data_IF_198363356499
#
_entry.id   IF_198363356499
#
_cell.length_a   1.000
_cell.length_b   1.000
_cell.length_c   1.000
_cell.angle_alpha   90.00
_cell.angle_beta   90.00
_cell.angle_gamma   90.00
#
_symmetry.space_group_name_H-M   'P 1'
#
loop_
_entity.id
_entity.type
_entity.pdbx_description
1 polymer ?
#
# COMPACT_ATOMS: atom_id res chain seq x y z
N UNK A 1 74.03 -19.24 3.61
CA UNK A 1 74.01 -20.67 3.26
C UNK A 1 72.56 -20.91 3.34
N UNK A 2 72.08 -20.91 1.73
CA UNK A 2 72.33 -22.13 1.20
C UNK A 2 70.88 -23.10 1.21
N UNK A 3 69.77 -23.19 0.49
CA UNK A 3 69.67 -23.07 -1.01
C UNK A 3 68.28 -23.97 -1.44
N UNK A 4 67.84 -23.48 -2.18
CA UNK A 4 67.41 -23.75 -3.76
C UNK A 4 66.40 -25.24 -3.95
N UNK A 5 65.62 -25.13 -3.88
CA UNK A 5 64.97 -25.65 -5.58
C UNK A 5 63.33 -26.37 -5.72
N UNK A 6 62.53 -25.51 -6.21
CA UNK A 6 62.54 -26.21 -7.78
C UNK A 6 61.80 -27.56 -7.78
N UNK A 7 60.64 -27.68 -7.79
CA UNK A 7 59.87 -28.69 -8.84
C UNK A 7 58.43 -28.50 -8.86
N UNK A 8 57.47 -27.96 -9.92
CA UNK A 8 57.47 -27.77 -11.18
C UNK A 8 56.23 -29.35 -11.31
N UNK A 9 55.38 -29.29 -11.59
CA UNK A 9 54.37 -29.85 -12.42
C UNK A 9 52.40 -30.07 -11.98
N UNK A 10 51.69 -29.51 -12.75
CA UNK A 10 51.48 -30.20 -13.89
C UNK A 10 49.84 -29.44 -14.08
N UNK A 11 49.00 -28.45 -15.12
CA UNK A 11 47.80 -29.08 -15.92
C UNK A 11 46.66 -29.61 -15.05
N UNK A 12 45.59 -28.94 -15.44
CA UNK A 12 44.30 -29.42 -16.19
C UNK A 12 43.80 -27.97 -15.73
N UNK A 13 43.46 -27.34 -17.20
CA UNK A 13 42.32 -26.46 -17.53
C UNK A 13 40.70 -27.27 -17.57
N UNK A 14 40.06 -26.74 -17.56
CA UNK A 14 38.86 -26.85 -17.66
C UNK A 14 37.90 -25.71 -17.72
N UNK A 15 37.82 -25.44 -19.03
CA UNK A 15 36.74 -24.42 -19.38
C UNK A 15 35.51 -24.77 -18.90
N UNK A 16 35.25 -24.24 -18.38
CA UNK A 16 33.58 -23.75 -18.47
C UNK A 16 33.22 -22.85 -19.19
N UNK A 17 32.52 -22.96 -20.24
CA UNK A 17 31.95 -22.23 -21.18
C UNK A 17 31.14 -21.28 -20.26
N UNK A 18 31.07 -19.69 -20.18
CA UNK A 18 30.35 -19.44 -20.03
C UNK A 18 29.34 -18.63 -21.02
N UNK A 19 27.96 -19.65 -21.07
CA UNK A 19 27.11 -18.88 -21.56
C UNK A 19 26.13 -18.01 -21.34
N UNK A 20 26.24 -16.76 -22.15
CA UNK A 20 25.72 -15.60 -21.99
C UNK A 20 23.93 -15.62 -21.51
N UNK A 21 23.44 -15.67 -20.34
CA UNK A 21 22.24 -15.81 -19.91
C UNK A 21 21.44 -14.35 -20.58
N UNK A 22 21.10 -14.93 -21.30
CA UNK A 22 19.84 -13.93 -22.10
C UNK A 22 19.41 -13.06 -21.04
N UNK A 23 18.87 -11.68 -20.70
CA UNK A 23 18.06 -11.02 -19.95
C UNK A 23 16.55 -11.29 -20.02
N UNK A 24 16.02 -11.68 -19.18
CA UNK A 24 14.49 -11.72 -19.00
C UNK A 24 13.71 -10.91 -20.22
N UNK A 25 12.92 -11.40 -20.51
CA UNK A 25 12.13 -10.34 -22.12
C UNK A 25 11.53 -9.47 -20.98
N UNK A 26 11.28 -9.19 -19.69
CA UNK A 26 11.06 -7.87 -19.53
C UNK A 26 11.86 -6.54 -19.64
N UNK A 27 13.13 -7.11 -18.80
CA UNK A 27 13.81 -6.23 -19.21
C UNK A 27 14.31 -5.66 -20.45
N UNK A 28 14.00 -6.32 -21.65
CA UNK A 28 14.29 -6.14 -23.05
C UNK A 28 13.30 -5.18 -23.27
N UNK A 29 12.03 -5.47 -22.60
CA UNK A 29 10.80 -4.91 -22.86
C UNK A 29 11.10 -2.86 -22.34
N UNK A 30 11.16 -2.83 -20.93
CA UNK A 30 11.82 -2.08 -20.62
C UNK A 30 12.37 -0.88 -20.93
N UNK A 31 12.98 -2.22 -21.23
CA UNK A 31 14.85 -1.03 -22.05
C UNK A 31 14.31 -0.56 -23.16
N UNK A 32 13.48 -1.23 -23.84
CA UNK A 32 12.59 -0.45 -25.56
C UNK A 32 11.37 0.31 -25.40
N UNK A 33 11.00 0.51 -24.00
CA UNK A 33 9.61 1.48 -23.64
C UNK A 33 11.16 2.52 -22.89
N UNK A 34 11.93 2.56 -22.38
CA UNK A 34 13.11 3.76 -21.89
C UNK A 34 13.54 4.27 -23.39
N UNK A 35 14.04 3.16 -24.21
CA UNK A 35 14.31 4.12 -25.65
C UNK A 35 13.79 4.65 -26.09
N UNK A 36 12.66 4.33 -26.40
CA UNK A 36 10.90 4.97 -26.73
C UNK A 36 11.14 6.22 -26.83
N UNK A 37 10.65 6.10 -24.94
CA UNK A 37 10.45 7.47 -24.27
C UNK A 37 11.94 8.33 -24.32
N UNK A 38 13.21 8.06 -24.18
CA UNK A 38 14.30 8.79 -24.50
C UNK A 38 13.67 9.52 -26.22
N UNK A 39 13.84 8.73 -26.83
CA UNK A 39 13.36 9.25 -28.17
C UNK A 39 12.69 10.32 -28.39
N UNK A 40 11.32 9.82 -27.97
CA UNK A 40 10.44 10.96 -27.59
C UNK A 40 10.89 12.09 -26.72
N UNK A 41 11.17 11.99 -25.62
CA UNK A 41 12.05 13.05 -25.15
C UNK A 41 12.97 13.84 -25.79
N UNK A 42 13.80 13.35 -26.34
CA UNK A 42 15.18 14.14 -27.36
C UNK A 42 14.39 14.82 -28.38
N UNK A 43 12.76 14.27 -28.98
CA UNK A 43 12.44 15.06 -30.09
C UNK A 43 11.51 16.11 -29.48
N UNK A 44 11.20 15.88 -28.64
CA UNK A 44 10.45 16.99 -27.81
C UNK A 44 10.86 16.88 -25.76
N UNK A 45 11.92 17.77 -25.56
CA UNK A 45 11.97 17.01 -24.07
C UNK A 45 11.17 18.22 -23.27
N UNK A 46 10.05 18.92 -23.46
CA UNK A 46 9.35 19.55 -23.12
C UNK A 46 7.88 19.19 -22.73
N UNK A 47 7.46 17.59 -23.31
CA UNK A 47 6.50 16.80 -23.25
C UNK A 47 6.60 15.47 -22.18
N UNK A 48 7.90 15.25 -22.36
CA UNK A 48 8.22 14.49 -21.51
C UNK A 48 7.33 14.28 -19.84
N UNK A 49 7.72 15.26 -19.25
CA UNK A 49 6.86 15.52 -18.01
C UNK A 49 7.95 14.78 -16.90
N UNK A 50 8.07 14.12 -15.78
CA UNK A 50 8.50 13.79 -14.37
C UNK A 50 8.62 12.06 -14.77
N UNK A 51 7.58 11.18 -16.21
CA UNK A 51 7.59 9.85 -15.94
C UNK A 51 9.26 8.92 -16.18
N UNK A 52 9.15 8.48 -15.14
CA UNK A 52 10.86 7.31 -15.28
C UNK A 52 11.53 8.29 -15.21
N UNK A 53 11.69 9.46 -14.71
CA UNK A 53 12.76 10.06 -14.22
C UNK A 53 13.43 9.65 -12.85
N UNK A 54 14.55 9.30 -12.30
CA UNK A 54 15.08 9.11 -11.34
C UNK A 54 15.49 10.24 -10.70
N UNK A 55 14.88 10.32 -9.81
CA UNK A 55 14.58 11.44 -8.62
C UNK A 55 14.94 11.43 -7.03
N UNK A 56 15.69 10.62 -6.84
CA UNK A 56 16.78 10.37 -5.47
C UNK A 56 16.69 8.29 -5.55
N UNK A 57 17.08 8.49 -4.10
CA UNK A 57 17.12 6.96 -4.00
C UNK A 57 16.14 6.58 -2.68
N UNK A 58 15.95 5.45 -2.52
CA UNK A 58 15.10 5.27 -1.32
C UNK A 58 16.12 3.50 -0.83
N UNK A 59 15.72 3.43 0.33
CA UNK A 59 16.35 2.11 1.59
C UNK A 59 14.64 1.86 1.54
N UNK A 60 13.39 2.29 1.61
CA UNK A 60 12.31 1.73 2.22
C UNK A 60 11.84 0.21 1.61
N UNK A 61 12.00 0.69 0.15
CA UNK A 61 11.33 -1.09 -0.88
C UNK A 61 12.31 -1.39 -1.59
N UNK A 62 12.33 -2.57 -1.36
CA UNK A 62 13.55 -3.26 -2.68
C UNK A 62 12.79 -4.67 -3.45
N UNK A 63 12.12 -4.94 -4.76
CA UNK A 63 12.17 -5.83 -5.27
C UNK A 63 13.48 -6.61 -5.54
N UNK A 64 13.47 -7.98 -5.37
CA UNK A 64 14.20 -8.61 -5.65
C UNK A 64 14.03 -10.43 -6.43
N UNK A 65 15.24 -10.86 -6.60
CA UNK A 65 14.51 -12.44 -7.99
C UNK A 65 13.70 -12.93 -6.61
N UNK A 66 13.97 -13.27 -5.03
CA UNK A 66 12.88 -14.12 -4.09
C UNK A 66 12.23 -13.39 -3.64
N UNK A 67 11.72 -11.78 -3.41
CA UNK A 67 10.60 -11.37 -3.02
C UNK A 67 10.76 -9.59 -2.68
N UNK A 68 10.16 -9.41 -1.96
CA UNK A 68 9.71 -7.98 -1.57
C UNK A 68 10.67 -7.56 -0.12
N UNK A 69 11.34 -6.63 0.19
CA UNK A 69 12.24 -6.22 1.57
C UNK A 69 11.63 -4.82 1.55
N UNK A 70 11.41 -4.82 3.08
CA UNK A 70 11.22 -3.41 3.47
C UNK A 70 12.33 -3.27 4.50
N UNK A 71 13.27 -1.86 4.17
CA UNK A 71 14.16 -1.18 4.76
C UNK A 71 15.14 -2.70 5.01
N UNK A 72 15.28 -3.85 4.11
CA UNK A 72 16.07 -5.11 3.67
C UNK A 72 15.65 -6.09 4.67
N UNK A 73 14.28 -6.07 5.48
CA UNK A 73 13.71 -6.99 5.81
C UNK A 73 12.81 -7.94 5.29
N UNK A 74 12.34 -8.99 4.64
CA UNK A 74 11.87 -9.98 3.74
C UNK A 74 10.30 -9.53 4.61
N UNK A 75 9.57 -9.12 3.51
CA UNK A 75 7.84 -8.97 3.37
C UNK A 75 7.42 -10.35 4.39
N UNK A 76 7.36 -11.49 4.24
CA UNK A 76 7.04 -12.40 4.61
C UNK A 76 6.69 -12.48 6.15
N UNK A 77 8.11 -12.30 6.62
CA UNK A 77 8.71 -12.52 7.86
C UNK A 77 7.89 -11.08 8.87
N UNK A 78 7.40 -9.87 8.41
CA UNK A 78 7.13 -8.73 8.39
C UNK A 78 5.27 -9.15 8.77
N UNK A 79 4.63 -9.82 8.09
CA UNK A 79 3.32 -10.21 7.50
C UNK A 79 3.25 -11.00 8.70
N UNK A 80 3.89 -11.85 9.65
CA UNK A 80 3.85 -12.93 10.60
C UNK A 80 3.33 -12.04 11.76
N UNK A 81 4.61 -10.74 11.97
CA UNK A 81 4.10 -9.57 13.07
C UNK A 81 3.10 -9.00 12.96
N UNK A 82 3.49 -8.38 14.26
CA UNK A 82 2.20 -7.40 14.54
C UNK A 82 2.49 -6.47 13.64
N UNK A 83 1.37 -5.34 13.10
CA UNK A 83 1.51 -4.28 11.80
C UNK A 83 2.73 -3.41 12.17
N UNK A 84 2.45 -3.11 13.70
CA UNK A 84 3.08 -2.02 14.42
C UNK A 84 4.52 -2.04 14.45
N UNK A 85 5.16 -3.41 14.31
CA UNK A 85 6.65 -3.42 14.19
C UNK A 85 7.08 -3.20 12.69
N UNK A 86 6.34 -3.46 11.79
CA UNK A 86 6.53 -2.99 10.52
C UNK A 86 6.60 -1.46 10.53
N UNK A 87 5.26 -0.82 10.87
CA UNK A 87 5.28 0.84 11.12
C UNK A 87 6.45 1.24 11.81
N UNK A 88 7.08 0.86 12.78
CA UNK A 88 8.28 1.07 13.13
C UNK A 88 9.78 0.78 12.21
N UNK A 89 9.41 -0.55 11.71
CA UNK A 89 10.86 -0.31 10.85
C UNK A 89 10.50 0.30 9.43
N UNK A 90 9.69 0.97 9.05
CA UNK A 90 9.57 1.73 7.50
C UNK A 90 10.02 3.34 8.42
N UNK A 91 9.15 3.92 9.48
CA UNK A 91 9.63 4.93 10.15
C UNK A 91 11.05 5.29 10.66
N UNK A 92 11.60 4.06 11.09
CA UNK A 92 13.17 4.30 11.81
C UNK A 92 14.09 4.13 11.04
N UNK A 93 13.70 3.01 10.37
CA UNK A 93 14.54 2.11 8.70
C UNK A 93 15.48 1.44 9.61
N UNK A 94 14.97 0.92 11.09
CA UNK A 94 16.20 -0.27 11.70
C UNK A 94 14.91 -1.19 12.68
N UNK A 95 14.66 -2.36 12.80
CA UNK A 95 13.86 -2.94 13.82
C UNK A 95 14.18 -2.97 14.78
N UNK A 96 12.77 -3.10 15.67
CA UNK A 96 12.88 -2.42 16.69
C UNK A 96 13.48 -3.69 17.76
N UNK A 97 13.60 -3.16 19.03
CA UNK A 97 13.89 -4.60 20.78
C UNK A 97 12.26 -4.93 20.89
N UNK A 98 11.98 -5.87 21.81
CA UNK A 98 11.20 -5.86 22.48
C UNK A 98 10.56 -5.02 23.17
N UNK A 99 11.57 -4.50 23.97
CA UNK A 99 11.47 -3.42 24.65
C UNK A 99 10.60 -2.03 23.93
N UNK A 100 10.94 -1.30 22.58
CA UNK A 100 10.56 -0.57 22.33
C UNK A 100 9.26 -0.70 21.88
N UNK A 101 9.06 -2.04 21.21
CA UNK A 101 8.01 -2.11 20.53
C UNK A 101 6.52 -2.51 21.48
N UNK A 102 6.71 -2.72 22.76
CA UNK A 102 5.93 -2.61 23.67
C UNK A 102 5.28 -1.43 23.93
N UNK A 103 6.80 -0.18 23.98
CA UNK A 103 6.59 0.78 24.53
C UNK A 103 5.32 1.81 23.77
N UNK A 104 5.88 1.16 22.10
CA UNK A 104 5.17 1.93 20.91
C UNK A 104 3.79 1.16 21.14
N UNK A 105 3.65 0.40 21.47
CA UNK A 105 2.18 -0.44 21.29
C UNK A 105 1.07 0.44 22.35
N UNK A 106 2.07 0.46 23.90
CA UNK A 106 1.19 1.29 24.56
C UNK A 106 0.91 3.00 24.06
N UNK A 107 1.69 3.33 23.71
CA UNK A 107 1.67 4.88 23.35
C UNK A 107 0.64 4.61 22.15
N UNK A 108 0.33 3.88 21.61
CA UNK A 108 -0.73 3.73 20.43
C UNK A 108 -2.10 3.79 20.85
N UNK A 109 -1.81 2.59 21.57
CA UNK A 109 -3.38 2.42 22.93
C UNK A 109 -3.71 3.57 23.91
N UNK A 110 -2.82 4.12 24.30
CA UNK A 110 -3.33 5.33 25.11
C UNK A 110 -3.53 6.48 24.70
N UNK A 111 -3.06 6.94 23.05
CA UNK A 111 -3.25 8.00 22.06
C UNK A 111 -4.71 8.06 21.61
N UNK A 112 -5.18 6.78 21.59
CA UNK A 112 -6.69 6.22 21.27
C UNK A 112 -7.80 6.14 22.64
N UNK A 113 -7.07 6.61 23.55
CA UNK A 113 -8.30 6.91 24.81
C UNK A 113 -8.57 8.52 24.60
N UNK A 114 -9.82 8.57 23.99
CA UNK A 114 -9.85 9.44 24.11
C UNK A 114 -11.14 10.24 24.97
N UNK A 115 -11.14 11.31 25.52
CA UNK A 115 -12.10 11.98 26.68
C UNK A 115 -13.20 12.12 25.88
N UNK A 116 -13.47 12.84 24.69
CA UNK A 116 -14.49 13.12 24.21
C UNK A 116 -14.95 12.34 23.01
N UNK A 117 -15.97 11.93 22.74
CA UNK A 117 -16.54 10.75 21.02
C UNK A 117 -16.54 12.10 19.79
N UNK A 118 -15.62 11.74 18.67
CA UNK A 118 -15.82 12.42 17.53
C UNK A 118 -16.74 12.44 17.10
N UNK A 119 -17.88 11.13 17.55
CA UNK A 119 -19.24 11.25 16.51
C UNK A 119 -19.78 12.25 16.27
N UNK A 120 -20.22 13.74 17.71
CA UNK A 120 -20.53 14.73 17.03
C UNK A 120 -20.05 15.84 15.90
N UNK A 121 -18.65 16.05 15.43
CA UNK A 121 -18.11 16.18 14.50
C UNK A 121 -18.53 15.41 13.25
N UNK A 122 -19.08 14.35 13.30
CA UNK A 122 -19.28 13.65 11.68
C UNK A 122 -21.59 13.71 11.81
N UNK A 123 -21.87 13.73 12.95
CA UNK A 123 -23.16 14.12 12.78
C UNK A 123 -24.04 15.01 11.66
N UNK A 124 -22.81 16.01 11.39
CA UNK A 124 -23.59 17.43 10.70
C UNK A 124 -23.11 16.81 9.21
N UNK A 125 -21.92 15.97 8.49
CA UNK A 125 -21.44 15.61 7.28
C UNK A 125 -22.84 15.73 6.19
N UNK A 126 -22.69 16.05 5.12
CA UNK A 126 -23.56 15.59 3.86
C UNK A 126 -23.85 14.16 3.73
N UNK A 127 -25.06 13.49 4.03
CA UNK A 127 -25.35 12.11 3.78
C UNK A 127 -25.10 11.96 2.18
N UNK A 128 -24.13 11.11 1.85
CA UNK A 128 -23.85 9.82 0.87
C UNK A 128 -22.21 10.51 0.86
N UNK A 129 -21.53 11.20 1.85
CA UNK A 129 -20.04 10.38 1.19
C UNK A 129 -19.59 9.50 1.07
N UNK A 130 -18.92 9.24 0.37
CA UNK A 130 -17.91 8.05 0.17
C UNK A 130 -16.75 7.86 1.43
N UNK A 131 -17.21 6.94 1.94
CA UNK A 131 -16.24 6.27 2.82
C UNK A 131 -14.63 7.03 2.62
N UNK A 132 -13.81 6.96 1.57
CA UNK A 132 -12.91 7.04 0.83
C UNK A 132 -12.19 8.68 1.20
N UNK A 133 -13.45 9.46 1.00
CA UNK A 133 -13.51 11.13 0.91
C UNK A 133 -13.28 11.69 2.36
N UNK A 134 -13.76 10.55 3.39
CA UNK A 134 -13.70 10.95 4.39
C UNK A 134 -12.15 10.41 5.36
N UNK A 135 -11.23 9.94 4.51
CA UNK A 135 -10.23 9.76 4.90
C UNK A 135 -9.09 11.12 5.00
N UNK A 136 -9.23 12.26 4.41
CA UNK A 136 -8.16 13.19 4.37
C UNK A 136 -9.11 14.03 5.10
N UNK A 137 -10.39 13.99 5.54
CA UNK A 137 -10.91 14.85 6.16
C UNK A 137 -10.90 14.71 7.92
N UNK A 138 -10.79 13.07 8.25
CA UNK A 138 -10.19 12.29 9.41
C UNK A 138 -8.54 13.04 9.86
N UNK A 139 -7.83 12.70 8.97
CA UNK A 139 -6.41 13.47 9.27
C UNK A 139 -5.96 15.12 9.31
N UNK A 140 -7.34 15.72 8.46
CA UNK A 140 -7.49 17.48 8.70
C UNK A 140 -7.98 17.36 10.54
N UNK A 141 -8.87 16.84 11.08
CA UNK A 141 -9.79 16.94 12.03
C UNK A 141 -8.38 16.52 12.93
N UNK A 142 -7.63 15.00 13.32
CA UNK A 142 -7.03 14.34 14.45
C UNK A 142 -6.13 16.14 13.98
N UNK A 143 -5.09 16.22 13.42
CA UNK A 143 -4.43 17.22 13.13
C UNK A 143 -4.82 18.49 13.75
N UNK A 144 -5.92 19.09 13.87
CA UNK A 144 -6.83 20.04 14.36
C UNK A 144 -6.50 20.13 15.94
N UNK A 145 -7.20 18.56 16.76
CA UNK A 145 -6.66 18.59 17.99
C UNK A 145 -5.76 18.51 18.40
N UNK A 146 -4.39 18.17 17.81
CA UNK A 146 -2.84 18.27 17.99
C UNK A 146 -2.33 19.61 17.64
N UNK A 147 -2.80 20.56 18.20
CA UNK A 147 -2.61 22.38 18.34
C UNK A 147 -1.44 22.43 18.75
N UNK A 148 -0.45 21.44 19.34
CA UNK A 148 1.25 21.86 19.53
C UNK A 148 1.78 22.12 18.48
N UNK A 149 2.18 23.52 18.73
CA UNK A 149 2.88 24.79 17.44
C UNK A 149 3.44 23.64 16.74
N UNK A 150 3.57 24.91 15.42
CA UNK A 150 3.90 23.98 13.98
C UNK A 150 5.62 23.98 14.19
N UNK A 151 6.52 24.53 14.79
CA UNK A 151 7.36 25.24 15.16
C UNK A 151 8.37 24.26 15.94
N UNK A 152 7.86 23.16 16.52
CA UNK A 152 8.91 22.46 17.41
C UNK A 152 8.98 20.92 16.73
N UNK A 153 9.18 20.99 15.49
CA UNK A 153 8.82 19.22 15.16
C UNK A 153 10.52 18.95 15.01
N UNK A 154 11.15 18.45 16.22
CA UNK A 154 12.04 17.37 15.88
C UNK A 154 11.60 15.93 15.48
N UNK A 155 13.16 15.11 15.21
CA UNK A 155 12.30 13.12 15.11
C UNK A 155 11.35 12.95 15.42
N UNK A 156 11.51 13.26 16.67
CA UNK A 156 10.99 12.65 18.25
C UNK A 156 8.91 13.27 18.01
N UNK A 157 8.84 13.56 16.94
CA UNK A 157 7.31 14.42 16.78
C UNK A 157 7.01 13.06 15.51
N UNK A 158 7.93 13.26 14.71
CA UNK A 158 7.03 11.90 14.01
C UNK A 158 6.66 10.41 13.94
N UNK A 159 7.37 10.19 15.13
CA UNK A 159 7.04 9.33 15.78
C UNK A 159 5.85 9.36 16.75
N UNK A 160 6.03 10.22 17.29
CA UNK A 160 4.63 10.85 18.49
C UNK A 160 3.28 10.99 17.45
N UNK A 161 3.29 11.86 16.26
CA UNK A 161 2.35 11.87 15.14
C UNK A 161 1.58 11.05 14.93
N UNK A 162 2.58 9.41 14.85
CA UNK A 162 2.12 8.36 13.91
C UNK A 162 1.43 7.82 14.77
N UNK A 163 1.90 7.81 16.32
CA UNK A 163 1.20 7.22 17.16
C UNK A 163 0.02 7.38 17.62
N UNK A 164 -0.43 8.68 17.83
CA UNK A 164 -1.60 9.43 17.79
C UNK A 164 -2.60 8.99 16.47
N UNK A 165 -2.24 9.30 15.45
CA UNK A 165 -3.09 8.53 14.25
C UNK A 165 -3.62 7.39 14.05
N UNK A 166 -2.64 6.37 14.20
CA UNK A 166 -2.29 5.00 14.54
C UNK A 166 -3.80 4.63 15.85
N UNK A 167 -3.65 5.43 16.88
CA UNK A 167 -4.28 5.13 18.24
C UNK A 167 -5.89 5.63 17.85
N UNK A 168 -5.95 6.45 16.98
CA UNK A 168 -7.32 7.68 16.82
C UNK A 168 -7.98 7.40 16.15
N UNK A 169 -7.40 7.14 14.40
CA UNK A 169 -7.74 6.56 13.43
C UNK A 169 -8.93 5.83 13.44
N UNK A 170 -8.93 4.52 13.94
CA UNK A 170 -9.99 3.64 14.08
C UNK A 170 -11.22 4.16 14.67
N UNK A 171 -11.15 4.95 16.01
CA UNK A 171 -12.21 5.83 16.77
C UNK A 171 -12.79 6.73 15.73
N UNK A 172 -12.40 7.70 14.76
CA UNK A 172 -13.00 8.71 13.80
C UNK A 172 -13.34 8.13 12.61
N UNK A 173 -12.89 6.94 12.73
CA UNK A 173 -13.67 6.08 11.13
C UNK A 173 -14.80 5.08 11.60
N UNK A 174 -15.02 5.16 13.16
CA UNK A 174 -15.70 4.28 13.78
C UNK A 174 -17.07 5.35 13.54
N UNK A 175 -16.29 6.67 14.48
CA UNK A 175 -17.85 7.98 14.38
C UNK A 175 -18.28 8.59 13.21
N UNK A 176 -16.77 8.13 11.84
CA UNK A 176 -17.57 8.35 10.66
C UNK A 176 -18.26 7.90 9.86
N UNK A 177 -18.53 6.68 10.07
CA UNK A 177 -19.10 5.41 9.01
C UNK A 177 -19.91 5.06 9.83
N UNK A 178 -20.60 4.83 11.42
CA UNK A 178 -20.90 4.12 11.73
C UNK A 178 -21.98 5.19 13.19
N UNK A 179 -21.43 6.56 12.51
CA UNK A 179 -22.54 7.48 13.33
C UNK A 179 -24.04 7.03 13.25
N UNK A 180 -24.96 6.50 12.65
CA UNK A 180 -26.26 6.21 12.84
C UNK A 180 -26.55 4.78 13.76
N UNK A 181 -25.25 4.42 14.14
CA UNK A 181 -25.21 3.18 15.02
C UNK A 181 -24.55 3.72 16.35
N UNK A 182 -26.26 3.88 17.13
CA UNK A 182 -26.37 3.92 18.50
C UNK A 182 -25.31 2.61 19.37
N UNK A 183 -24.60 1.88 18.86
CA UNK A 183 -23.82 0.74 19.81
C UNK A 183 -22.83 1.05 20.52
N UNK A 184 -22.78 1.01 21.81
CA UNK A 184 -21.74 1.07 22.76
C UNK A 184 -20.65 0.03 22.31
N UNK A 185 -19.51 0.76 22.48
CA UNK A 185 -17.84 -0.16 22.05
C UNK A 185 -18.25 -1.42 22.96
N UNK A 186 -18.38 -2.74 22.89
CA UNK A 186 -17.87 -3.33 23.70
C UNK A 186 -16.59 -3.61 24.23
N UNK A 187 -16.93 -4.03 25.91
CA UNK A 187 -15.64 -3.96 26.40
C UNK A 187 -14.19 -4.92 25.98
N UNK A 188 -14.68 -5.47 25.39
CA UNK A 188 -13.67 -6.70 24.37
C UNK A 188 -12.78 -6.47 23.37
N UNK A 189 -13.46 -5.62 22.70
CA UNK A 189 -12.56 -4.76 21.63
C UNK A 189 -11.29 -4.27 21.91
N UNK A 190 -10.82 -3.88 23.33
CA UNK A 190 -9.63 -3.52 24.02
C UNK A 190 -8.47 -4.59 23.93
N UNK A 191 -8.79 -5.70 24.10
CA UNK A 191 -8.36 -7.18 23.92
C UNK A 191 -7.56 -7.30 22.75
N UNK A 192 -8.54 -6.94 21.67
CA UNK A 192 -8.17 -7.17 19.97
C UNK A 192 -6.55 -6.80 19.83
N UNK A 193 -5.79 -7.13 18.95
CA UNK A 193 -4.88 -6.53 18.44
C UNK A 193 -5.46 -4.83 17.94
N UNK A 194 -4.39 -4.18 17.50
CA UNK A 194 -4.24 -2.86 16.34
C UNK A 194 -5.25 -3.35 14.95
N UNK A 195 -4.85 -4.16 14.38
CA UNK A 195 -5.13 -4.56 13.19
C UNK A 195 -6.88 -5.31 13.70
N UNK A 196 -7.21 -5.82 14.48
CA UNK A 196 -8.08 -6.85 14.98
C UNK A 196 -9.41 -5.22 15.10
N UNK A 197 -8.85 -4.56 16.59
CA UNK A 197 -9.68 -3.06 16.28
C UNK A 197 -10.03 -2.48 15.11
N UNK A 198 -8.72 -2.14 14.45
CA UNK A 198 -9.28 -1.50 13.12
C UNK A 198 -10.52 -2.19 12.09
N UNK A 199 -10.45 -3.39 11.72
CA UNK A 199 -10.70 -4.39 11.15
C UNK A 199 -12.64 -5.00 12.01
N UNK A 200 -12.65 -4.77 13.37
CA UNK A 200 -13.56 -4.44 13.76
C UNK A 200 -14.85 -3.46 13.34
N UNK A 201 -13.97 -2.41 13.50
CA UNK A 201 -14.37 -0.73 13.00
C UNK A 201 -15.23 -0.71 11.46
N UNK A 202 -13.89 -1.21 10.71
CA UNK A 202 -14.28 -0.91 9.22
C UNK A 202 -15.13 -1.92 8.71
N UNK A 203 -15.81 -3.31 9.47
CA UNK A 203 -16.85 -3.76 9.20
C UNK A 203 -17.95 -3.35 9.79
N UNK A 204 -18.20 -2.60 10.37
CA UNK A 204 -19.63 -2.15 11.44
C UNK A 204 -20.23 -3.06 11.44
N UNK A 205 -20.23 -4.16 11.99
CA UNK A 205 -21.14 -5.18 11.90
C UNK A 205 -20.98 -5.70 13.35
N UNK A 206 -20.73 -5.65 14.47
CA UNK A 206 -20.65 -5.65 15.51
C UNK A 206 -20.02 -6.88 15.64
N UNK A 207 -19.41 -7.37 15.59
CA UNK A 207 -19.08 -9.15 15.12
C UNK A 207 -17.51 -9.04 15.71
N UNK A 208 -17.01 -9.56 16.90
CA UNK A 208 -15.63 -9.72 17.07
C UNK A 208 -14.70 -10.45 15.74
N UNK A 209 -13.54 -10.00 15.26
CA UNK A 209 -12.93 -10.71 14.36
C UNK A 209 -12.14 -12.03 15.15
N UNK A 210 -12.35 -13.12 14.73
CA UNK A 210 -11.61 -13.74 14.93
C UNK A 210 -10.07 -14.10 15.12
N UNK A 211 -9.38 -14.48 15.80
CA UNK A 211 -7.85 -14.40 15.79
C UNK A 211 -7.19 -14.68 14.36
N UNK A 212 -7.55 -15.91 13.56
CA UNK A 212 -7.54 -15.47 12.05
C UNK A 212 -7.67 -14.72 11.67
N UNK A 213 -8.97 -13.83 11.36
CA UNK A 213 -9.09 -12.54 11.00
C UNK A 213 -8.17 -11.59 11.20
N UNK A 214 -7.99 -11.61 12.33
CA UNK A 214 -7.38 -10.47 12.83
C UNK A 214 -5.94 -10.84 12.36
N UNK A 215 -5.46 -11.71 11.91
CA UNK A 215 -3.67 -12.24 11.49
C UNK A 215 -4.38 -12.02 10.00
N UNK A 216 -5.17 -12.34 9.16
CA UNK A 216 -4.87 -11.74 7.95
C UNK A 216 -5.42 -10.56 7.34
N UNK A 217 -5.84 -9.88 8.21
CA UNK A 217 -6.25 -8.29 8.06
C UNK A 217 -4.96 -7.79 8.17
N UNK A 218 -4.25 -8.39 9.79
CA UNK A 218 -2.83 -7.96 9.58
C UNK A 218 -1.89 -8.30 8.50
N UNK A 219 -1.98 -9.28 8.14
CA UNK A 219 -0.90 -9.24 6.66
C UNK A 219 -1.74 -8.56 5.29
N UNK A 220 -2.66 -8.17 5.22
CA UNK A 220 -3.12 -7.61 4.44
C UNK A 220 -2.42 -6.25 4.51
N UNK A 221 -2.37 -5.41 5.61
CA UNK A 221 -2.18 -3.85 6.23
C UNK A 221 -0.61 -3.79 5.68
N UNK A 222 0.27 -4.82 6.40
CA UNK A 222 1.87 -5.46 5.89
C UNK A 222 1.95 -4.94 4.56
N UNK A 223 1.64 -5.94 3.98
CA UNK A 223 1.28 -6.00 1.99
C UNK A 223 1.30 -5.15 1.85
N UNK A 224 0.19 -4.23 1.57
CA UNK A 224 -0.22 -2.85 0.80
C UNK A 224 0.51 -2.01 1.09
N UNK A 225 1.33 -1.93 2.69
CA UNK A 225 0.96 -0.24 3.30
C UNK A 225 2.62 0.45 2.95
N UNK A 226 3.12 0.07 1.49
CA UNK A 226 4.10 0.52 1.23
C UNK A 226 4.41 0.04 -0.34
N UNK A 227 4.32 0.78 -1.28
CA UNK A 227 4.33 0.79 -2.92
C UNK A 227 5.73 1.66 -3.50
N UNK A 228 6.25 1.21 -4.52
CA UNK A 228 7.01 2.41 -5.47
C UNK A 228 6.41 4.02 -5.51
N UNK A 229 7.25 4.39 -6.17
CA UNK A 229 6.63 5.67 -6.31
C UNK A 229 5.44 5.90 -7.09
N UNK A 230 4.58 5.86 -6.32
CA UNK A 230 2.89 6.43 -6.94
C UNK A 230 2.72 7.51 -6.54
N UNK A 231 1.75 8.52 -6.99
CA UNK A 231 1.69 9.69 -7.07
C UNK A 231 1.41 10.33 -5.54
N UNK A 232 0.53 10.08 -4.80
CA UNK A 232 0.23 9.88 -3.85
C UNK A 232 1.65 9.83 -2.76
N UNK A 233 2.68 8.93 -3.01
CA UNK A 233 4.18 8.76 -2.88
C UNK A 233 4.91 9.98 -2.86
N UNK A 234 4.71 10.39 -4.22
CA UNK A 234 5.74 11.78 -4.70
C UNK A 234 5.24 12.87 -3.98
N UNK A 235 3.98 13.01 -3.79
CA UNK A 235 3.18 14.22 -2.96
C UNK A 235 3.86 13.72 -1.70
N UNK A 236 3.72 12.85 -0.61
CA UNK A 236 4.46 12.96 0.33
C UNK A 236 6.08 13.08 0.34
N UNK A 237 6.81 12.99 -0.75
CA UNK A 237 8.40 12.95 -1.00
C UNK A 237 8.25 14.26 -0.62
N UNK A 238 7.15 15.16 -2.02
CA UNK A 238 7.42 16.40 -2.35
C UNK A 238 7.30 17.47 -1.09
N UNK A 239 6.54 17.29 -0.15
CA UNK A 239 6.12 17.52 1.32
C UNK A 239 7.58 17.65 2.30
N UNK A 240 7.65 16.33 2.32
CA UNK A 240 9.03 16.37 2.67
C UNK A 240 10.70 16.85 2.55
N UNK A 241 10.24 16.77 0.91
CA UNK A 241 11.62 18.20 0.89
C UNK A 241 11.29 19.91 0.80
N UNK A 242 9.95 20.01 0.36
CA UNK A 242 9.78 21.33 1.08
C UNK A 242 9.70 21.83 2.60
N UNK A 243 9.75 20.94 3.89
CA UNK A 243 9.59 20.87 4.97
C UNK A 243 7.97 21.57 5.45
N UNK A 244 7.30 21.26 4.94
CA UNK A 244 5.83 21.64 4.95
C UNK A 244 5.09 21.01 6.35
N UNK A 245 5.68 20.16 6.79
CA UNK A 245 5.40 19.26 7.70
C UNK A 245 5.24 17.81 7.98
N UNK A 246 5.00 16.64 8.90
CA UNK A 246 4.52 15.47 8.22
C UNK A 246 2.88 15.12 8.19
N UNK A 247 2.34 16.31 9.16
CA UNK A 247 0.88 16.58 8.93
C UNK A 247 0.41 16.82 7.30
N UNK A 248 0.98 17.93 6.63
CA UNK A 248 0.76 18.14 5.78
C UNK A 248 0.62 17.72 4.75
N UNK A 249 1.55 16.65 4.47
CA UNK A 249 2.40 16.09 3.61
C UNK A 249 1.32 14.39 3.47
N UNK A 250 0.92 14.08 4.79
CA UNK A 250 -0.21 12.94 4.73
C UNK A 250 -1.58 13.18 4.42
N UNK A 251 -1.32 14.25 4.47
CA UNK A 251 -3.36 14.76 4.13
C UNK A 251 -3.21 15.54 2.94
N UNK A 252 -1.91 15.78 2.26
CA UNK A 252 -1.74 15.99 0.43
C UNK A 252 -1.81 14.77 -0.26
N UNK A 253 -0.77 14.01 0.24
CA UNK A 253 -0.96 11.79 0.00
C UNK A 253 -2.46 11.91 0.16
N UNK A 254 -3.27 11.92 0.94
CA UNK A 254 -4.36 11.11 1.36
C UNK A 254 -5.44 11.75 0.33
N UNK A 255 -5.66 13.12 0.33
CA UNK A 255 -6.63 13.85 -0.59
C UNK A 255 -6.31 13.53 -2.61
N UNK A 256 -4.80 13.51 -2.34
CA UNK A 256 -4.54 13.07 -3.78
C UNK A 256 -5.13 11.40 -4.20
N UNK A 257 -4.88 10.56 -2.93
CA UNK A 257 -5.26 9.12 -3.09
C UNK A 257 -6.71 9.18 -3.39
N UNK A 258 -7.69 9.73 -2.22
CA UNK A 258 -9.01 9.58 -2.61
C UNK A 258 -9.87 10.44 -4.11
N UNK A 259 -9.05 11.40 -4.41
CA UNK A 259 -8.94 12.05 -5.58
C UNK A 259 -8.63 11.08 -7.07
N UNK A 260 -8.20 10.29 -6.60
CA UNK A 260 -7.44 8.95 -8.15
C UNK A 260 -8.77 7.77 -7.69
N UNK A 261 -9.22 7.64 -6.75
CA UNK A 261 -10.57 6.95 -6.70
C UNK A 261 -11.92 7.50 -6.86
N UNK A 262 -11.66 8.59 -7.54
CA UNK A 262 -13.89 8.92 -7.77
C UNK A 262 -14.29 7.67 -8.46
N UNK A 263 -13.62 7.22 -9.19
CA UNK A 263 -14.12 6.16 -9.61
C UNK A 263 -13.69 4.03 -9.15
N UNK A 264 -14.00 4.34 -7.59
CA UNK A 264 -13.40 3.50 -7.03
C UNK A 264 -13.46 2.31 -7.75
N UNK A 265 -12.38 1.45 -7.95
CA UNK A 265 -11.88 0.15 -8.61
C UNK A 265 -11.49 -0.88 -7.80
N UNK A 266 -11.85 -0.79 -6.19
CA UNK A 266 -11.66 -2.04 -5.10
C UNK A 266 -13.23 -2.07 -4.78
N UNK A 267 -13.67 -1.13 -4.94
CA UNK A 267 -15.05 -0.84 -4.64
C UNK A 267 -15.97 -1.98 -5.78
N UNK A 268 -15.62 -1.29 -7.16
CA UNK A 268 -15.52 -2.47 -8.48
C UNK A 268 -15.50 -3.59 -8.33
N UNK A 269 -14.47 -4.32 -7.80
CA UNK A 269 -13.71 -5.70 -7.95
C UNK A 269 -14.68 -6.09 -6.65
N UNK A 270 -14.75 -5.89 -5.35
CA UNK A 270 -15.65 -6.61 -4.74
C UNK A 270 -16.84 -6.52 -4.78
N UNK A 271 -17.61 -5.35 -5.11
CA UNK A 271 -19.32 -5.77 -6.26
C UNK A 271 -19.36 -7.27 -7.02
N UNK A 272 -17.87 -7.18 -8.13
CA UNK A 272 -17.85 -8.12 -9.09
C UNK A 272 -17.89 -9.78 -8.10
N UNK A 273 -16.93 -9.57 -7.47
CA UNK A 273 -16.78 -10.97 -6.50
C UNK A 273 -18.34 -11.24 -5.86
N UNK A 274 -19.12 -10.12 -4.91
CA UNK A 274 -20.08 -10.48 -4.94
C UNK A 274 -20.81 -10.55 -5.81
N UNK A 275 -21.12 -10.05 -7.17
CA UNK A 275 -21.82 -10.48 -7.87
C UNK A 275 -21.92 -12.16 -8.70
N UNK A 276 -20.53 -12.62 -8.02
CA UNK A 276 -20.39 -13.86 -8.65
C UNK A 276 -20.39 -15.27 -7.85
N UNK A 277 -22.05 -15.74 -8.11
CA UNK A 277 -22.16 -16.89 -7.37
C UNK A 277 -21.90 -18.58 -7.04
N UNK A 278 -21.33 -18.14 -8.04
CA UNK A 278 -19.89 -19.25 -8.18
C UNK A 278 -18.77 -19.41 -9.49
N UNK A 279 -18.25 -20.53 -9.59
CA UNK A 279 -17.43 -20.73 -10.85
C UNK A 279 -18.28 -20.20 -12.29
N UNK A 280 -19.08 -21.04 -12.89
CA UNK A 280 -19.61 -20.70 -14.12
C UNK A 280 -20.31 -19.22 -14.16
N UNK A 281 -20.56 -18.42 -13.01
CA UNK A 281 -20.64 -17.05 -13.17
C UNK A 281 -19.28 -16.38 -13.60
N UNK A 282 -18.60 -16.43 -13.17
CA UNK A 282 -17.46 -15.87 -13.84
C UNK A 282 -17.04 -16.49 -15.33
N UNK A 283 -16.83 -17.61 -15.63
CA UNK A 283 -17.04 -17.54 -16.98
C UNK A 283 -18.42 -16.74 -17.70
N UNK A 284 -19.63 -16.80 -17.39
CA UNK A 284 -20.60 -15.67 -18.34
C UNK A 284 -20.10 -14.58 -18.13
N UNK A 285 -19.43 -13.55 -17.45
CA UNK A 285 -19.23 -12.40 -17.06
C UNK A 285 -18.01 -12.37 -18.05
N UNK A 286 -16.76 -13.14 -18.00
CA UNK A 286 -15.88 -13.27 -18.77
C UNK A 286 -16.29 -12.79 -20.40
N UNK A 287 -17.63 -13.81 -20.75
CA UNK A 287 -17.88 -13.53 -21.99
C UNK A 287 -18.24 -12.63 -22.52
N UNK A 288 -19.30 -11.78 -21.66
CA UNK A 288 -20.01 -10.86 -21.84
C UNK A 288 -18.90 -9.44 -21.54
N UNK A 289 -18.00 -9.37 -21.23
CA UNK A 289 -16.85 -9.03 -21.15
C UNK A 289 -16.80 -7.64 -22.59
N UNK A 290 -17.10 -6.71 -22.59
CA UNK A 290 -17.50 -5.86 -24.29
C UNK A 290 -16.10 -5.41 -24.38
N UNK A 291 -14.91 -5.35 -23.62
CA UNK A 291 -13.75 -4.72 -23.53
C UNK A 291 -12.49 -5.36 -23.40
N UNK A 292 -11.41 -6.10 -24.29
CA UNK A 292 -10.84 -6.76 -24.28
C UNK A 292 -9.47 -5.58 -23.23
N UNK A 293 -9.70 -5.51 -22.46
CA UNK A 293 -8.88 -4.74 -21.79
C UNK A 293 -8.51 -5.53 -20.02
N UNK A 294 -7.25 -5.19 -19.61
CA UNK A 294 -6.27 -5.24 -18.23
C UNK A 294 -7.61 -4.55 -17.19
N UNK A 295 -8.51 -6.28 -16.74
CA UNK A 295 -9.23 -5.88 -15.77
C UNK A 295 -8.69 -5.13 -14.38
N UNK A 296 -9.15 -3.98 -13.45
CA UNK A 296 -8.30 -4.07 -12.11
C UNK A 296 -7.51 -5.23 -11.52
N UNK A 297 -6.39 -4.79 -10.65
CA UNK A 297 -5.92 -5.96 -10.25
C UNK A 297 -5.21 -7.17 -11.27
N UNK A 298 -4.84 -7.15 -11.76
CA UNK A 298 -4.56 -8.09 -12.95
C UNK A 298 -3.10 -6.65 -13.95
N UNK A 299 -1.89 -8.12 -14.45
CA UNK A 299 -0.85 -7.26 -15.33
C UNK A 299 -0.48 -8.20 -15.75
N UNK A 300 0.10 -8.01 -16.85
CA UNK A 300 0.81 -8.97 -17.98
C UNK A 300 2.51 -9.87 -17.70
N UNK A 301 3.01 -8.75 -15.76
CA UNK A 301 3.79 -9.29 -15.67
C UNK A 301 3.76 -9.33 -14.21
N UNK A 302 3.81 -9.67 -13.40
CA UNK A 302 4.02 -9.79 -11.51
C UNK A 302 4.98 -10.50 -11.18
N UNK A 303 6.21 -9.42 -11.02
CA UNK A 303 7.08 -9.85 -9.92
C UNK A 303 7.39 -9.70 -8.12
N UNK A 304 6.21 -9.44 -7.48
CA UNK A 304 5.70 -9.23 -6.86
C UNK A 304 5.13 -10.30 -5.99
N UNK A 305 5.90 -10.77 -4.74
CA UNK A 305 5.57 -12.46 -4.36
C UNK A 305 4.31 -11.68 -3.14
N UNK A 306 4.14 -10.97 -2.93
CA UNK A 306 2.90 -10.45 -1.89
C UNK A 306 1.31 -10.37 -2.46
N UNK A 307 1.60 -10.57 -3.53
CA UNK A 307 0.57 -11.26 -4.42
C UNK A 307 0.16 -12.40 -3.89
N UNK A 308 0.71 -13.64 -4.01
CA UNK A 308 0.91 -15.01 -3.49
C UNK A 308 0.92 -14.80 -1.89
N UNK A 309 1.70 -14.38 -0.97
CA UNK A 309 1.41 -14.32 0.13
C UNK A 309 -0.47 -13.91 0.66
N UNK A 310 -0.96 -13.00 0.09
CA UNK A 310 -2.44 -12.30 0.31
C UNK A 310 -3.23 -13.83 -0.42
N UNK A 311 -2.91 -14.72 -1.26
CA UNK A 311 -3.62 -15.57 -1.66
C UNK A 311 -3.21 -16.86 -0.98
N UNK A 312 -2.10 -17.32 0.07
CA UNK A 312 -1.94 -18.03 0.87
C UNK A 312 -2.97 -17.49 2.46
N UNK A 313 -2.86 -16.17 2.66
CA UNK A 313 -3.74 -15.87 3.43
C UNK A 313 -5.50 -15.83 3.57
N UNK A 314 -5.43 -15.61 1.87
CA UNK A 314 -7.05 -15.86 1.85
C UNK A 314 -7.48 -17.46 1.89
N UNK A 315 -6.65 -18.57 2.17
CA UNK A 315 -6.93 -20.05 1.91
C UNK A 315 -7.53 -20.43 3.50
N UNK A 316 -6.21 -19.56 4.46
CA UNK A 316 -6.37 -19.85 5.87
C UNK A 316 -8.09 -19.50 6.16
N UNK A 317 -8.86 -18.46 5.85
CA UNK A 317 -10.00 -17.70 5.93
C UNK A 317 -11.40 -18.89 5.45
N UNK A 318 -11.04 -20.22 4.53
CA UNK A 318 -11.87 -20.74 4.61
C UNK A 318 -12.71 -21.42 4.91
N UNK A 319 -13.78 -20.75 6.08
CA UNK A 319 -14.72 -21.59 7.23
C UNK A 319 -15.88 -22.29 6.72
N UNK A 320 -16.67 -21.68 5.34
CA UNK A 320 -18.07 -21.43 5.46
C UNK A 320 -18.39 -22.12 3.66
N UNK A 321 -19.49 -22.21 3.68
CA UNK A 321 -20.35 -22.36 1.72
C UNK A 321 -19.77 -21.16 1.13
N UNK A 322 -20.31 -19.61 1.63
CA UNK A 322 -20.11 -18.48 1.41
C UNK A 322 -18.51 -18.23 0.53
N UNK A 323 -18.10 -18.04 1.26
CA UNK A 323 -16.56 -17.80 1.54
C UNK A 323 -15.28 -18.92 0.22
N UNK A 324 -15.96 -20.39 0.49
CA UNK A 324 -15.53 -21.11 -0.49
C UNK A 324 -16.13 -20.64 -2.02
N UNK A 325 -17.26 -20.44 -1.77
CA UNK A 325 -18.08 -20.33 -3.42
C UNK A 325 -16.86 -18.77 -4.28
N UNK A 326 -17.18 -17.82 -3.65
CA UNK A 326 -16.12 -16.58 -3.98
C UNK A 326 -14.97 -16.84 -4.13
N UNK A 327 -14.21 -17.40 -2.85
CA UNK A 327 -12.93 -18.13 -3.68
C UNK A 327 -12.43 -18.82 -4.47
N UNK A 328 -13.71 -19.88 -5.28
CA UNK A 328 -13.57 -20.74 -6.41
C UNK A 328 -14.09 -19.86 -7.67
N UNK A 329 -14.83 -19.10 -7.42
CA UNK A 329 -15.39 -18.02 -8.71
C UNK A 329 -13.83 -17.17 -8.96
N UNK A 330 -13.69 -16.13 -7.80
CA UNK A 330 -11.95 -15.43 -7.53
C UNK A 330 -11.13 -16.69 -8.08
N UNK A 331 -11.17 -17.55 -8.00
CA UNK A 331 -9.58 -18.60 -8.42
C UNK A 331 -10.32 -18.74 -10.15
N UNK A 332 -11.49 -19.10 -10.75
CA UNK A 332 -11.40 -19.38 -11.73
C UNK A 332 -11.68 -18.12 -12.68
N UNK A 333 -12.25 -17.19 -12.53
CA UNK A 333 -11.67 -15.75 -12.64
C UNK A 333 -9.97 -15.36 -12.91
N UNK A 334 -9.17 -15.63 -12.22
CA UNK A 334 -8.09 -15.55 -12.24
C UNK A 334 -7.24 -16.86 -13.45
N UNK A 335 -7.32 -18.08 -13.48
CA UNK A 335 -7.22 -19.19 -14.27
C UNK A 335 -7.54 -18.76 -15.97
N UNK A 336 -8.74 -18.11 -15.88
CA UNK A 336 -9.10 -17.56 -17.51
C UNK A 336 -8.63 -16.79 -17.94
N UNK A 337 -8.13 -15.68 -16.64
CA UNK A 337 -7.16 -14.33 -17.08
C UNK A 337 -5.61 -14.83 -17.35
N UNK A 338 -4.99 -15.60 -16.62
CA UNK A 338 -3.97 -16.41 -17.17
C UNK A 338 -3.80 -16.94 -18.47
N UNK A 339 -4.76 -17.55 -18.99
CA UNK A 339 -4.80 -17.36 -20.69
C UNK A 339 -4.64 -16.44 -21.89
N UNK A 340 -4.89 -15.26 -20.99
CA UNK A 340 -4.27 -14.07 -21.69
C UNK A 340 -3.53 -13.68 -21.41
N UNK A 341 -2.45 -14.03 -20.57
CA UNK A 341 -0.96 -14.16 -20.16
C UNK A 341 -1.26 -12.92 -18.93
N UNK A 342 -2.16 -12.36 -18.43
CA UNK A 342 -2.85 -11.81 -17.32
C UNK A 342 -2.75 -12.39 -15.93
N UNK A 343 -1.94 -12.19 -14.90
CA UNK A 343 -1.55 -12.37 -13.54
C UNK A 343 -1.90 -11.40 -12.38
N UNK A 344 -2.73 -12.08 -11.17
CA UNK A 344 -3.08 -10.89 -10.65
C UNK A 344 -2.12 -10.03 -9.54
N UNK A 345 -2.44 -8.81 -9.34
CA UNK A 345 -1.23 -8.05 -8.88
C UNK A 345 -1.95 -8.58 -7.14
N UNK A 346 -1.44 -7.60 -5.89
CA UNK A 346 -1.17 -7.35 -4.79
C UNK A 346 -3.02 -6.52 -4.84
N UNK A 347 -3.02 -5.95 -5.70
CA UNK A 347 -4.50 -5.08 -5.48
C UNK A 347 -5.56 -6.08 -5.91
N UNK A 348 -5.40 -6.73 -6.43
CA UNK A 348 -6.81 -8.27 -6.73
C UNK A 348 -6.33 -9.05 -5.41
N UNK A 349 -5.54 -9.45 -5.45
CA UNK A 349 -5.38 -10.47 -3.71
C UNK A 349 -6.01 -9.77 -2.74
N UNK A 350 -5.52 -8.21 -2.59
CA UNK A 350 -6.04 -7.58 -1.33
C UNK A 350 -7.84 -7.52 -1.64
N UNK A 351 -8.34 -6.94 -2.87
CA UNK A 351 -9.84 -6.80 -2.32
C UNK A 351 -10.24 -8.26 -2.51
N UNK A 352 -9.73 -9.55 -2.98
CA UNK A 352 -10.14 -10.68 -1.97
C UNK A 352 -10.44 -11.46 -0.95
N UNK A 353 -9.52 -10.69 -0.39
CA UNK A 353 -8.90 -10.92 1.15
C UNK A 353 -9.81 -10.40 1.86
N UNK A 354 -10.08 -9.12 1.39
CA UNK A 354 -10.81 -8.23 1.93
C UNK A 354 -12.47 -8.73 1.95
N UNK A 355 -12.84 -8.91 0.89
CA UNK A 355 -14.04 -9.66 0.47
C UNK A 355 -14.36 -10.98 1.49
N UNK A 356 -12.83 -11.81 1.66
CA UNK A 356 -13.75 -12.89 2.35
C UNK A 356 -13.43 -12.51 4.30
N UNK A 357 -12.72 -11.54 4.44
CA UNK A 357 -13.28 -10.88 5.71
C UNK A 357 -14.38 -9.88 5.54
N UNK A 358 -15.10 -9.90 5.08
CA UNK A 358 -16.71 -9.21 5.35
C UNK A 358 -16.33 -7.59 5.08
N UNK A 359 -15.65 -6.99 4.89
CA UNK A 359 -15.38 -5.59 4.26
C UNK A 359 -15.75 -5.23 3.26
N UNK A 360 -17.44 -3.93 3.72
CA UNK A 360 -18.11 -3.72 2.54
C UNK A 360 -17.20 -3.20 1.68
N UNK A 361 -17.88 -3.02 0.55
CA UNK A 361 -16.89 -2.91 -0.84
C UNK A 361 -16.57 -1.22 -1.16
N UNK A 362 -17.75 -0.50 -0.23
CA UNK A 362 -17.71 0.65 -0.65
C UNK A 362 -16.53 1.38 0.35
N UNK A 363 -16.28 0.67 1.15
CA UNK A 363 -14.72 0.73 3.16
C UNK A 363 -13.14 -0.01 2.19
N UNK A 364 -13.72 -0.42 1.34
CA UNK A 364 -12.10 -1.29 0.63
C UNK A 364 -10.79 -0.28 0.37
N UNK A 365 -10.97 0.83 -0.02
CA UNK A 365 -10.06 1.57 -0.48
C UNK A 365 -9.74 2.47 0.38
N UNK A 366 -10.49 2.40 1.75
CA UNK A 366 -10.17 3.24 2.67
C UNK A 366 -9.15 2.18 3.32
N UNK A 367 -9.13 1.02 3.64
CA UNK A 367 -8.19 0.01 4.00
C UNK A 367 -6.89 0.07 3.80
N UNK A 368 -7.03 0.35 1.66
CA UNK A 368 -5.84 0.66 1.51
C UNK A 368 -5.17 1.77 2.04
N UNK A 369 -6.16 2.91 1.22
CA UNK A 369 -5.58 4.56 2.52
C UNK A 369 -4.85 4.34 3.34
N UNK A 370 -5.59 3.74 4.63
CA UNK A 370 -5.39 3.63 5.97
C UNK A 370 -3.57 2.91 6.05
N UNK A 371 -3.78 1.63 5.31
CA UNK A 371 -2.08 0.52 5.29
C UNK A 371 -1.02 1.83 4.57
N UNK A 372 -1.64 2.38 3.48
CA UNK A 372 -0.13 3.04 2.85
C UNK A 372 0.03 4.27 4.05
N UNK A 373 -1.01 4.84 4.64
CA UNK A 373 -0.29 6.15 5.63
C UNK A 373 1.28 6.01 6.02
N UNK A 374 1.22 5.01 6.29
CA UNK A 374 2.75 4.83 7.13
C UNK A 374 3.97 5.01 6.18
N UNK A 375 3.68 4.07 4.65
CA UNK A 375 4.40 3.91 3.60
C UNK A 375 4.75 5.73 3.23
N UNK A 376 3.61 6.29 3.04
CA UNK A 376 3.91 8.00 2.91
C UNK A 376 4.61 8.52 3.77
N UNK A 377 4.34 8.22 4.91
CA UNK A 377 5.42 9.04 6.51
C UNK A 377 6.26 8.46 6.14
N UNK A 378 6.76 7.60 5.91
CA UNK A 378 8.57 6.78 5.94
C UNK A 378 9.39 7.35 4.67
N UNK A 379 8.24 7.73 3.35
CA UNK A 379 9.12 8.08 2.16
C UNK A 379 8.83 9.91 2.33
N UNK A 380 7.87 10.69 3.34
CA UNK A 380 8.27 11.91 3.84
C UNK A 380 9.51 12.11 4.42
N UNK A 381 9.61 11.54 5.32
CA UNK A 381 10.75 11.20 6.45
C UNK A 381 12.22 11.21 5.61
N UNK A 382 12.29 10.18 4.28
CA UNK A 382 13.20 9.71 4.28
C UNK A 382 13.91 11.04 3.23
N UNK A 383 12.91 11.68 2.22
CA UNK A 383 12.83 12.79 1.54
C UNK A 383 13.49 14.10 2.51
N UNK A 384 13.27 14.00 3.64
CA UNK A 384 13.45 15.08 4.51
C UNK A 384 14.52 14.85 5.06
N UNK A 385 15.14 13.62 5.18
CA UNK A 385 16.42 13.50 5.96
C UNK A 385 17.73 13.34 4.49
N UNK A 386 17.25 13.51 3.62
CA UNK A 386 17.61 12.90 2.08
C UNK A 386 18.23 14.66 2.15
N UNK A 387 17.50 15.89 2.45
CA UNK A 387 17.96 17.33 1.93
C UNK A 387 17.95 17.58 0.51
N UNK A 388 17.23 16.39 -0.48
CA UNK A 388 17.02 16.98 -1.56
C UNK A 388 15.66 17.47 -2.12
N UNK A 389 15.91 18.85 -2.77
CA UNK A 389 14.70 19.17 -3.48
C UNK A 389 14.45 18.57 -4.75
N UNK A 390 12.72 18.67 -4.43
CA UNK A 390 12.01 18.01 -5.77
C UNK A 390 11.11 19.20 -6.09
N UNK A 391 11.96 20.26 -6.21
CA UNK A 391 11.13 21.22 -7.20
C UNK A 391 11.31 21.41 -9.01
N UNK A 392 10.80 20.95 -9.40
CA UNK A 392 11.21 20.88 -11.28
C UNK A 392 11.06 22.46 -11.14
N UNK A 393 11.91 22.90 -12.75
CA UNK A 393 10.98 24.25 -13.72
C UNK A 393 10.22 23.91 -14.75
N UNK A 394 9.61 24.96 -14.73
CA UNK A 394 9.03 24.97 -15.89
C UNK A 394 9.48 25.94 -16.81
N UNK A 395 9.70 25.76 -18.47
CA UNK A 395 9.45 26.96 -19.39
C UNK A 395 8.26 27.29 -20.10
N UNK A 396 8.94 29.07 -20.03
CA UNK A 396 7.25 29.54 -20.61
C UNK A 396 8.11 28.86 -22.26
N UNK A 397 6.44 28.45 -22.69
CA UNK A 397 5.85 27.88 -24.09
C UNK A 397 4.88 28.82 -24.85
N UNK A 398 4.94 29.48 -25.92
CA UNK A 398 4.32 30.07 -26.93
C UNK A 398 3.33 29.06 -27.08
N UNK A 399 2.72 28.14 -27.44
CA UNK A 399 2.20 27.21 -28.17
C UNK A 399 1.69 26.02 -27.75
N UNK A 400 0.89 25.79 -26.67
CA UNK A 400 0.09 24.80 -26.03
C UNK A 400 -1.28 24.95 -26.75
N UNK A 401 -1.24 25.43 -28.13
CA UNK A 401 -2.96 25.50 -28.57
C UNK A 401 -2.63 25.26 -29.86
N UNK A 402 -1.77 24.41 -30.43
CA UNK A 402 -1.71 23.94 -31.95
C UNK A 402 -1.38 22.45 -31.53
N UNK A 403 -2.19 21.59 -30.65
CA UNK A 403 -2.10 20.12 -30.62
C UNK A 403 -3.43 19.84 -30.72
N UNK A 404 -4.61 20.46 -30.96
CA UNK A 404 -6.16 20.23 -31.07
C UNK A 404 -6.74 20.40 -32.53
N UNK A 405 -5.78 20.61 -33.46
CA UNK A 405 -6.26 20.58 -34.82
C UNK A 405 -5.32 19.84 -35.81
N UNK A 406 -5.41 18.23 -35.79
CA UNK A 406 -4.86 17.50 -36.79
C UNK A 406 -5.49 16.28 -36.46
#
# INVERSE_FOLDING_TARGET
MENNQKTDSGVAAGNAANSPSHPPTNTLLHGLRRLLHDLETRSNPELAGLTDVICGQTSLLQFTETGVLYCGVDVTSLAAEPFEKTAWLLLHQSPPTDEQIGDWAALIRDAGMLEESPRDLFAHLPAGLKPIDLFPLCLQLLASFDAESPEQQPADSAHSLVCRLLGRLPLFFDAALNSSSAHPCPPDVGELTWAGRLLYWIRGNQQLPSAAEESAFNSLLVNTCLTEMRPACFVARLAGSSRCGLTAGLQSAAALFAGQLRRDPYEWAARLLYSLAGPESADKWLQKRERPGMPFGFASTVADNRASLLRQTAQNLLGDLERIAIAAAATRLERRLATENLAPTIDWMAVKLMVLLDIPPERQSLVIGIARLIGWAAHAIEQQKSGVSLLPRLRYGENLRSAETE
#
